data_IF_162993814128
#
_entry.id   IF_162993814128
#
_cell.length_a   1.000
_cell.length_b   1.000
_cell.length_c   1.000
_cell.angle_alpha   90.00
_cell.angle_beta   90.00
_cell.angle_gamma   90.00
#
_symmetry.space_group_name_H-M   'P 1'
#
loop_
_entity.id
_entity.type
_entity.pdbx_description
1 polymer ?
#
# COMPACT_ATOMS: atom_id res chain seq x y z
N UNK A 1 15.35 7.62 24.98
CA UNK A 1 14.37 6.72 26.18
C UNK A 1 13.19 6.95 25.98
N UNK A 2 11.99 6.99 24.97
CA UNK A 2 10.73 6.58 25.10
C UNK A 2 10.65 4.85 25.48
N UNK A 3 9.76 4.98 26.16
CA UNK A 3 8.93 3.85 26.95
C UNK A 3 8.21 3.84 26.40
N UNK A 4 8.66 2.21 25.12
CA UNK A 4 7.76 1.42 24.47
C UNK A 4 7.73 -0.04 25.66
N UNK A 5 6.82 0.31 26.07
CA UNK A 5 5.71 -0.62 27.12
C UNK A 5 4.62 -0.93 25.86
N UNK A 6 5.72 -2.08 25.17
CA UNK A 6 4.19 -3.13 24.85
C UNK A 6 3.14 -3.31 25.43
N UNK A 7 2.22 -2.74 25.17
CA UNK A 7 0.51 -3.42 26.00
C UNK A 7 1.08 -5.06 25.23
N UNK A 8 2.02 -5.79 26.17
CA UNK A 8 1.72 -7.28 25.92
C UNK A 8 0.01 -7.77 26.22
N UNK A 9 -0.59 -8.23 25.08
CA UNK A 9 -2.22 -8.72 25.06
C UNK A 9 -2.09 -9.50 25.84
N UNK A 10 -2.50 -9.62 27.41
CA UNK A 10 -2.41 -11.02 27.64
C UNK A 10 -4.05 -11.67 27.35
N UNK A 11 -3.61 -12.76 26.86
CA UNK A 11 -4.07 -13.52 25.59
C UNK A 11 -5.64 -14.35 26.92
N UNK A 12 -5.39 -13.73 28.69
CA UNK A 12 -6.01 -14.60 29.44
C UNK A 12 -7.02 -13.14 30.22
N UNK A 13 -7.76 -12.49 29.79
CA UNK A 13 -8.28 -11.92 30.70
C UNK A 13 -9.64 -10.95 30.03
N UNK A 14 -10.74 -11.43 30.55
CA UNK A 14 -12.44 -10.35 30.29
C UNK A 14 -12.95 -10.53 29.33
N UNK A 15 -13.84 -11.43 28.69
CA UNK A 15 -15.29 -11.38 28.75
C UNK A 15 -15.64 -9.93 29.11
N UNK A 16 -15.34 -9.16 28.09
CA UNK A 16 -15.98 -7.72 28.61
C UNK A 16 -17.36 -7.24 28.04
N UNK A 17 -18.26 -6.59 29.22
CA UNK A 17 -19.01 -5.68 28.33
C UNK A 17 -19.00 -4.69 27.32
N UNK A 18 -19.42 -4.59 26.24
CA UNK A 18 -19.00 -3.30 26.09
C UNK A 18 -19.63 -2.20 26.21
N UNK A 19 -18.73 -0.65 26.90
CA UNK A 19 -19.24 0.25 27.09
C UNK A 19 -20.61 0.93 26.07
N UNK A 20 -21.45 2.08 26.12
CA UNK A 20 -22.35 3.11 25.82
C UNK A 20 -21.62 3.24 24.25
N UNK A 21 -20.35 3.60 24.53
CA UNK A 21 -19.94 4.37 23.45
C UNK A 21 -19.40 3.68 22.21
N UNK A 22 -18.73 2.15 22.91
CA UNK A 22 -18.00 1.05 21.91
C UNK A 22 -19.74 0.77 21.46
N UNK A 23 -20.65 0.49 22.07
CA UNK A 23 -21.70 -0.02 21.57
C UNK A 23 -22.52 0.63 20.48
N UNK A 24 -22.14 1.91 20.34
CA UNK A 24 -23.27 3.02 19.41
C UNK A 24 -21.60 3.06 18.17
N UNK A 25 -20.78 3.03 18.49
CA UNK A 25 -19.31 3.04 17.48
C UNK A 25 -19.63 1.71 16.30
N UNK A 26 -20.19 0.43 17.45
CA UNK A 26 -19.79 -0.53 16.70
C UNK A 26 -21.84 -0.68 16.01
N UNK A 27 -22.70 0.06 16.46
CA UNK A 27 -23.91 0.16 15.76
C UNK A 27 -23.93 1.18 14.38
N UNK A 28 -23.37 1.94 14.22
CA UNK A 28 -22.94 2.25 13.22
C UNK A 28 -21.60 2.13 12.31
N UNK A 29 -21.38 1.46 12.65
CA UNK A 29 -20.02 0.73 11.97
C UNK A 29 -20.86 -0.30 11.44
N UNK A 30 -21.29 -1.24 11.40
CA UNK A 30 -21.77 -2.49 10.76
C UNK A 30 -23.31 -2.05 10.28
N UNK A 31 -23.93 -1.00 10.63
CA UNK A 31 -24.79 -0.05 9.95
C UNK A 31 -24.79 0.39 8.18
N UNK A 32 -23.32 0.61 8.63
CA UNK A 32 -22.55 1.20 7.34
C UNK A 32 -22.48 0.63 6.42
N UNK A 33 -21.75 -0.84 6.89
CA UNK A 33 -21.37 -1.89 6.02
C UNK A 33 -22.96 -2.89 5.22
N UNK A 34 -23.79 -2.77 5.83
CA UNK A 34 -25.16 -3.35 4.98
C UNK A 34 -25.08 -2.04 3.47
N UNK A 35 -24.29 -0.99 3.42
CA UNK A 35 -24.37 -0.69 1.99
C UNK A 35 -23.45 -0.91 1.09
N UNK A 36 -22.69 -2.12 1.51
CA UNK A 36 -21.72 -2.60 0.60
C UNK A 36 -22.24 -3.52 -0.77
N UNK A 37 -21.83 -2.90 -1.68
CA UNK A 37 -22.37 -3.60 -3.08
C UNK A 37 -21.25 -3.99 -3.62
N UNK A 38 -20.30 -4.83 -3.54
CA UNK A 38 -19.57 -5.39 -4.46
C UNK A 38 -18.83 -6.30 -3.51
N UNK A 39 -18.70 -7.50 -3.19
CA UNK A 39 -18.14 -8.34 -2.60
C UNK A 39 -19.44 -8.92 -1.40
N UNK A 40 -18.87 -9.66 -0.26
CA UNK A 40 -18.83 -10.44 0.84
C UNK A 40 -17.85 -9.76 1.83
N UNK A 41 -18.74 -9.68 3.18
CA UNK A 41 -17.64 -9.51 3.98
C UNK A 41 -17.73 -10.28 5.30
N UNK A 42 -17.40 -11.04 6.25
CA UNK A 42 -18.30 -11.62 7.39
C UNK A 42 -17.33 -10.85 8.18
N UNK A 43 -18.12 -10.25 9.78
CA UNK A 43 -17.36 -10.01 10.86
C UNK A 43 -17.65 -11.06 11.95
N UNK A 44 -16.58 -11.32 12.23
CA UNK A 44 -17.05 -12.38 13.89
C UNK A 44 -16.49 -11.73 14.71
N UNK A 45 -16.83 -11.41 15.95
CA UNK A 45 -16.66 -10.80 17.24
C UNK A 45 -16.16 -11.76 17.99
N UNK A 46 -14.64 -12.34 18.44
CA UNK A 46 -14.32 -12.87 19.52
C UNK A 46 -14.22 -12.28 20.96
N UNK A 47 -14.32 -11.42 21.08
CA UNK A 47 -14.45 -10.48 22.49
C UNK A 47 -15.52 -10.93 23.51
N UNK A 48 -16.77 -11.07 23.01
CA UNK A 48 -17.82 -11.90 23.37
C UNK A 48 -17.70 -13.19 24.79
N UNK A 49 -19.06 -13.45 24.84
CA UNK A 49 -18.97 -14.63 25.95
C UNK A 49 -19.96 -15.92 24.54
N UNK A 50 -19.90 -15.40 23.85
CA UNK A 50 -20.51 -16.35 22.54
C UNK A 50 -20.19 -15.39 21.34
N UNK A 51 -19.34 -16.06 20.59
CA UNK A 51 -18.80 -15.59 19.03
C UNK A 51 -20.35 -14.79 18.54
N UNK A 52 -20.40 -13.54 18.14
CA UNK A 52 -21.30 -12.95 17.29
C UNK A 52 -20.73 -12.50 16.27
N UNK A 53 -21.81 -13.71 14.74
CA UNK A 53 -21.27 -12.95 13.38
C UNK A 53 -22.08 -12.28 12.51
N UNK A 54 -21.25 -11.44 11.89
CA UNK A 54 -22.13 -10.38 10.61
C UNK A 54 -21.86 -11.04 9.71
N UNK A 55 -22.90 -10.79 8.33
CA UNK A 55 -22.28 -10.83 7.40
C UNK A 55 -22.96 -9.91 6.52
N UNK A 56 -22.37 -9.15 5.33
CA UNK A 56 -22.94 -8.33 4.80
C UNK A 56 -22.31 -8.20 3.06
N UNK A 57 -22.77 -8.04 2.17
CA UNK A 57 -22.56 -7.94 0.97
C UNK A 57 -23.75 -9.05 0.28
N UNK A 58 -23.19 -9.67 -0.53
CA UNK A 58 -23.61 -10.60 -1.57
C UNK A 58 -22.87 -12.13 -0.94
N UNK A 59 -23.31 -12.84 -0.25
CA UNK A 59 -22.87 -14.11 0.11
C UNK A 59 -22.29 -15.16 -1.80
N UNK A 60 -22.65 -14.84 -2.32
CA UNK A 60 -22.41 -15.99 -3.51
C UNK A 60 -21.59 -15.31 -4.48
N UNK A 61 -20.67 -13.98 -4.15
CA UNK A 61 -19.45 -12.92 -4.63
C UNK A 61 -18.31 -13.82 -4.17
N UNK A 62 -17.60 -13.59 -5.70
CA UNK A 62 -16.94 -14.17 -5.76
C UNK A 62 -15.38 -13.88 -4.89
N UNK A 63 -15.71 -13.01 -4.14
CA UNK A 63 -14.35 -12.15 -3.01
C UNK A 63 -15.41 -12.49 -2.10
N UNK A 64 -15.33 -12.98 -1.04
CA UNK A 64 -15.69 -13.06 0.25
C UNK A 64 -14.38 -12.91 1.43
N UNK A 65 -14.67 -11.52 1.84
CA UNK A 65 -13.78 -11.51 3.11
C UNK A 65 -14.38 -11.65 4.15
N UNK A 66 -13.23 -11.93 4.80
CA UNK A 66 -13.34 -12.48 6.57
C UNK A 66 -12.83 -11.44 7.47
N UNK A 67 -13.23 -10.82 8.45
CA UNK A 67 -12.52 -9.95 9.87
C UNK A 67 -13.10 -10.88 11.13
N UNK A 68 -11.67 -10.96 11.83
CA UNK A 68 -12.61 -11.59 13.35
C UNK A 68 -11.73 -10.01 14.52
N UNK A 69 -12.71 -9.39 14.65
CA UNK A 69 -12.60 -8.32 15.58
C UNK A 69 -12.18 -9.27 17.11
N UNK A 70 -11.20 -8.63 17.87
CA UNK A 70 -10.59 -9.47 18.80
C UNK A 70 -10.14 -8.10 19.76
N UNK A 71 -11.18 -7.06 20.36
CA UNK A 71 -10.88 -6.26 20.97
C UNK A 71 -11.73 -4.86 20.55
N UNK A 72 -13.09 -4.86 21.39
CA UNK A 72 -14.17 -3.78 21.18
C UNK A 72 -13.86 -2.40 21.07
N UNK A 73 -12.87 -1.99 21.55
CA UNK A 73 -12.52 -0.40 21.69
C UNK A 73 -11.90 -0.12 20.05
N UNK A 74 -11.83 -1.41 19.20
CA UNK A 74 -11.86 -1.10 17.57
C UNK A 74 -12.45 -0.58 16.92
N UNK A 75 -14.16 -0.24 17.47
CA UNK A 75 -14.94 0.27 16.38
C UNK A 75 -14.90 1.87 16.78
N UNK A 76 -14.92 2.57 18.29
CA UNK A 76 -14.18 3.68 18.69
C UNK A 76 -13.28 4.18 17.91
N UNK A 77 -12.28 3.41 17.87
CA UNK A 77 -10.89 4.08 17.15
C UNK A 77 -10.74 4.13 15.59
N UNK A 78 -11.42 3.42 15.07
CA UNK A 78 -11.93 3.25 13.75
C UNK A 78 -12.12 4.51 13.04
N UNK A 79 -13.82 4.58 13.77
CA UNK A 79 -14.28 5.69 13.68
C UNK A 79 -13.74 7.56 13.42
N UNK A 80 -12.64 6.95 14.85
CA UNK A 80 -11.88 8.52 15.13
C UNK A 80 -10.90 8.67 14.19
N UNK A 81 -10.22 7.65 13.84
CA UNK A 81 -8.66 7.88 13.03
C UNK A 81 -8.84 7.25 11.85
N UNK A 82 -10.31 6.83 11.31
CA UNK A 82 -10.42 6.28 9.91
C UNK A 82 -9.51 4.97 9.71
N UNK A 83 -9.11 4.91 7.90
CA UNK A 83 -8.40 3.60 7.60
C UNK A 83 -6.97 3.17 8.30
N UNK A 84 -6.26 4.99 8.93
CA UNK A 84 -5.21 4.58 9.25
C UNK A 84 -5.37 3.98 10.65
N UNK A 85 -6.27 4.07 11.42
CA UNK A 85 -6.81 3.50 12.95
C UNK A 85 -7.12 2.81 12.68
N UNK A 86 -7.74 1.86 11.70
CA UNK A 86 -7.69 0.58 11.62
C UNK A 86 -6.99 -0.21 11.01
N UNK A 87 -5.74 -0.40 10.86
CA UNK A 87 -4.51 -0.20 10.13
C UNK A 87 -3.71 -0.89 11.62
N UNK A 88 -3.40 0.47 12.33
CA UNK A 88 -2.87 0.29 13.50
C UNK A 88 -3.80 -0.74 14.68
N UNK A 89 -4.73 -0.60 14.55
CA UNK A 89 -5.59 -1.92 15.37
C UNK A 89 -5.39 -3.36 14.91
N UNK A 90 -4.89 -3.46 13.29
CA UNK A 90 -4.41 -4.80 12.89
C UNK A 90 -3.19 -4.71 13.45
N UNK A 91 -2.13 -4.09 13.33
CA UNK A 91 -0.92 -4.15 14.19
C UNK A 91 -1.01 -4.64 15.35
N UNK A 92 -1.84 -3.48 16.18
CA UNK A 92 -1.89 -4.14 17.76
C UNK A 92 -2.96 -5.42 18.16
N UNK A 93 -3.50 -6.05 16.48
CA UNK A 93 -4.11 -7.54 17.16
C UNK A 93 -5.59 -7.55 17.45
N UNK A 94 -5.99 -6.45 17.41
CA UNK A 94 -7.76 -5.64 17.83
C UNK A 94 -8.71 -6.65 16.67
N UNK A 95 -7.80 -6.36 15.54
CA UNK A 95 -8.74 -7.61 14.06
C UNK A 95 -7.62 -8.03 13.60
N UNK A 96 -8.26 -9.36 12.99
CA UNK A 96 -7.32 -9.87 12.06
C UNK A 96 -8.05 -10.40 11.10
N UNK A 97 -7.01 -11.01 9.73
CA UNK A 97 -8.49 -11.80 8.76
C UNK A 97 -7.38 -12.61 8.57
N UNK A 98 -7.86 -13.74 7.92
CA UNK A 98 -7.04 -15.26 7.58
C UNK A 98 -6.84 -14.65 5.83
N UNK A 99 -7.55 -13.70 5.07
CA UNK A 99 -7.45 -13.07 3.48
C UNK A 99 -7.07 -11.67 3.76
N UNK A 100 -5.90 -10.96 4.72
CA UNK A 100 -6.05 -9.05 4.06
C UNK A 100 -6.54 -8.60 2.86
N UNK A 101 -5.90 -9.56 1.89
CA UNK A 101 -6.05 -9.23 0.51
C UNK A 101 -7.55 -8.79 0.36
N UNK A 102 -8.13 -9.97 0.26
CA UNK A 102 -9.76 -9.43 0.50
C UNK A 102 -10.39 -8.69 1.04
N UNK A 103 -10.09 -8.35 2.10
CA UNK A 103 -10.68 -7.67 3.15
C UNK A 103 -10.48 -6.33 2.19
N UNK A 104 -8.84 -5.87 1.60
CA UNK A 104 -8.65 -4.80 0.98
C UNK A 104 -9.35 -4.51 -0.26
N UNK A 105 -9.58 -5.84 -1.38
CA UNK A 105 -10.18 -5.60 -2.36
C UNK A 105 -11.72 -5.03 -2.12
N UNK A 106 -12.46 -5.94 -1.28
CA UNK A 106 -13.60 -5.34 -0.68
C UNK A 106 -13.62 -4.06 -0.58
N UNK A 107 -12.98 -3.08 0.42
CA UNK A 107 -12.93 -2.26 0.95
C UNK A 107 -12.51 -1.56 0.25
N UNK A 108 -11.92 -1.40 -0.89
CA UNK A 108 -11.30 -0.64 -2.24
C UNK A 108 -12.35 -0.38 -3.40
N UNK A 109 -12.95 -1.34 -3.76
CA UNK A 109 -14.46 -1.35 -4.60
C UNK A 109 -15.03 -0.88 -4.11
N UNK A 110 -15.52 -0.22 -2.74
CA UNK A 110 -16.43 0.05 -2.09
C UNK A 110 -16.14 1.24 -1.62
N UNK A 111 -15.00 2.03 -2.10
CA UNK A 111 -14.48 3.47 -1.07
C UNK A 111 -14.98 4.64 -1.74
N UNK A 112 -15.53 4.57 -2.95
CA UNK A 112 -16.28 5.63 -3.56
C UNK A 112 -17.74 5.90 -3.03
N UNK A 113 -18.77 4.25 -2.59
CA UNK A 113 -19.71 4.47 -1.63
C UNK A 113 -19.04 5.07 0.24
N UNK A 114 -18.39 4.57 0.53
CA UNK A 114 -17.65 5.34 1.57
C UNK A 114 -17.53 6.49 1.64
N UNK A 115 -17.08 7.22 0.90
CA UNK A 115 -16.50 8.18 0.52
C UNK A 115 -17.54 9.37 0.20
N UNK A 116 -18.81 8.44 -0.63
CA UNK A 116 -20.00 9.79 -0.61
C UNK A 116 -20.45 10.05 0.58
N UNK A 117 -20.15 9.03 1.84
CA UNK A 117 -20.49 9.38 3.21
C UNK A 117 -19.93 10.72 4.15
N UNK A 118 -18.35 10.66 3.78
CA UNK A 118 -17.50 11.89 3.73
C UNK A 118 -18.04 12.89 3.02
N UNK A 119 -19.46 13.02 2.48
CA UNK A 119 -19.74 13.96 1.90
C UNK A 119 -20.45 15.06 2.89
N UNK A 120 -21.11 14.83 4.01
CA UNK A 120 -21.69 15.27 5.49
C UNK A 120 -20.82 15.38 6.70
N UNK A 121 -19.39 14.40 6.59
CA UNK A 121 -18.38 14.66 7.70
C UNK A 121 -17.17 15.33 7.14
N UNK A 122 -16.93 14.81 5.88
CA UNK A 122 -15.82 15.75 5.01
C UNK A 122 -15.79 17.20 4.88
N UNK A 123 -16.76 18.22 5.22
CA UNK A 123 -16.84 19.55 5.44
C UNK A 123 -15.53 19.72 6.55
N UNK A 124 -16.39 19.25 7.68
CA UNK A 124 -15.27 19.33 9.22
C UNK A 124 -14.24 18.21 9.08
N UNK A 125 -13.84 17.14 8.38
CA UNK A 125 -13.18 16.25 8.65
C UNK A 125 -11.94 17.45 7.63
N UNK A 126 -12.12 18.45 6.34
CA UNK A 126 -11.61 18.67 5.08
C UNK A 126 -10.65 19.49 6.15
N UNK A 127 -11.90 20.63 7.22
CA UNK A 127 -11.52 21.77 7.96
C UNK A 127 -10.34 21.02 9.42
N UNK A 128 -10.46 20.05 9.67
CA UNK A 128 -9.98 19.75 10.61
C UNK A 128 -8.44 19.02 9.76
N UNK A 129 -8.00 18.35 8.88
CA UNK A 129 -7.46 18.02 7.99
C UNK A 129 -6.41 19.71 7.50
N UNK A 130 -7.25 20.39 7.23
CA UNK A 130 -6.40 21.63 6.77
C UNK A 130 -6.22 21.99 7.70
N UNK A 131 -6.29 22.64 9.22
CA UNK A 131 -6.00 22.55 10.66
C UNK A 131 -4.96 21.47 10.82
N UNK A 132 -4.61 20.39 10.71
CA UNK A 132 -3.59 19.76 10.74
C UNK A 132 -2.51 19.95 9.77
N UNK A 133 -2.79 19.57 8.26
CA UNK A 133 -1.48 20.28 7.96
C UNK A 133 -1.21 21.97 8.04
N UNK A 134 -1.77 22.56 8.43
CA UNK A 134 -1.40 23.66 8.80
C UNK A 134 -0.30 23.65 9.76
N UNK A 135 -0.41 22.81 10.99
CA UNK A 135 0.32 22.30 11.90
C UNK A 135 1.55 21.38 11.27
N UNK A 136 1.65 20.81 10.34
CA UNK A 136 2.67 19.61 9.11
C UNK A 136 2.76 20.38 8.22
N UNK A 137 3.46 21.73 8.44
CA UNK A 137 3.97 22.39 7.54
C UNK A 137 5.64 21.62 7.23
N UNK A 138 5.71 21.02 6.09
CA UNK A 138 6.75 19.61 5.28
C UNK A 138 8.08 20.92 5.49
N UNK A 139 8.89 20.84 6.07
CA UNK A 139 9.98 21.62 6.84
C UNK A 139 11.52 20.43 6.24
N UNK A 140 11.97 21.49 5.88
CA UNK A 140 13.69 20.19 5.51
C UNK A 140 14.02 19.47 6.47
N UNK A 141 13.42 19.56 8.46
CA UNK A 141 14.06 19.09 9.23
C UNK A 141 13.06 17.73 9.08
N UNK A 142 11.73 18.06 9.05
CA UNK A 142 10.59 16.85 9.36
C UNK A 142 10.87 16.06 7.82
N UNK A 143 11.21 16.39 6.80
CA UNK A 143 11.91 15.33 5.61
C UNK A 143 13.36 14.55 5.99
N UNK A 144 13.88 15.18 6.90
CA UNK A 144 14.93 14.40 7.24
C UNK A 144 14.86 13.75 8.61
N UNK A 145 14.05 14.02 8.94
CA UNK A 145 13.28 13.00 10.29
C UNK A 145 12.12 11.37 9.49
N UNK A 146 11.54 12.44 8.65
CA UNK A 146 10.81 10.98 7.67
C UNK A 146 11.95 10.24 7.34
N UNK A 147 13.60 10.80 6.54
CA UNK A 147 13.92 9.67 5.98
C UNK A 147 15.43 9.18 6.94
N UNK A 148 15.03 9.60 8.52
CA UNK A 148 15.75 8.97 9.53
C UNK A 148 14.66 7.92 10.15
N UNK A 149 13.24 7.89 9.88
CA UNK A 149 12.10 7.01 10.00
C UNK A 149 12.19 5.66 9.20
N UNK A 150 12.97 5.79 8.03
CA UNK A 150 13.16 4.61 7.21
C UNK A 150 13.96 3.18 7.84
N UNK A 151 13.21 2.27 7.91
CA UNK A 151 13.58 0.83 7.45
C UNK A 151 15.28 0.81 7.62
N UNK A 152 15.41 0.34 8.80
CA UNK A 152 16.94 -0.32 8.25
C UNK A 152 16.47 -2.41 7.83
N UNK A 153 15.12 -1.90 7.13
CA UNK A 153 15.14 -3.36 5.97
C UNK A 153 15.92 -2.98 4.95
N UNK A 154 17.44 -3.68 5.48
CA UNK A 154 18.43 -3.90 4.26
C UNK A 154 17.79 -4.90 3.13
N UNK A 155 18.08 -4.70 1.75
CA UNK A 155 18.10 -5.76 1.08
C UNK A 155 17.86 -7.11 1.37
N UNK A 156 18.25 -7.85 2.70
CA UNK A 156 18.14 -9.15 3.36
C UNK A 156 16.86 -9.10 3.23
N UNK A 157 15.77 -8.13 3.17
CA UNK A 157 13.93 -8.14 3.69
C UNK A 157 13.92 -8.20 2.06
N UNK A 158 14.00 -7.56 1.03
CA UNK A 158 13.80 -7.60 -0.30
C UNK A 158 13.95 -8.78 -1.18
N UNK A 159 14.97 -9.16 -0.90
CA UNK A 159 15.44 -10.39 -1.25
C UNK A 159 14.67 -11.50 -0.94
N UNK A 160 13.49 -11.67 0.12
CA UNK A 160 12.79 -12.43 0.33
C UNK A 160 11.45 -12.84 -0.59
N UNK A 161 10.94 -11.62 -1.27
CA UNK A 161 9.92 -11.28 -1.80
C UNK A 161 10.42 -10.89 -3.61
N UNK A 162 11.07 -9.99 -3.69
CA UNK A 162 11.55 -9.65 -5.04
C UNK A 162 12.31 -10.81 -5.97
N UNK A 163 12.02 -10.69 -6.87
CA UNK A 163 13.12 -11.18 -8.48
C UNK A 163 14.40 -11.42 -8.17
N UNK A 164 15.28 -11.72 -8.94
CA UNK A 164 16.88 -11.34 -8.79
C UNK A 164 17.37 -10.37 -9.33
N UNK A 165 16.38 -9.48 -9.78
CA UNK A 165 16.91 -8.16 -10.34
C UNK A 165 16.86 -7.08 -9.45
N UNK A 166 16.20 -7.61 -8.22
CA UNK A 166 15.69 -6.39 -7.61
C UNK A 166 14.47 -5.57 -7.85
N UNK A 167 14.29 -6.04 -8.62
CA UNK A 167 12.68 -5.14 -9.20
C UNK A 167 11.11 -4.56 -8.38
N UNK A 168 11.67 -3.55 -7.66
CA UNK A 168 10.32 -3.27 -7.33
C UNK A 168 9.49 -1.97 -7.51
N UNK A 169 9.03 -2.78 -8.84
CA UNK A 169 7.64 -2.33 -9.54
C UNK A 169 6.79 -3.60 -9.95
N UNK A 170 5.78 -2.90 -10.84
CA UNK A 170 4.26 -4.06 -11.54
C UNK A 170 5.64 -4.75 -12.14
N UNK A 171 4.99 -5.72 -12.47
CA UNK A 171 5.45 -6.95 -13.36
C UNK A 171 4.22 -6.86 -14.65
N UNK A 172 4.57 -7.60 -15.54
CA UNK A 172 3.56 -7.66 -17.21
C UNK A 172 3.35 -8.82 -16.75
N UNK A 173 2.68 -9.50 -16.37
CA UNK A 173 2.22 -11.18 -16.76
C UNK A 173 1.37 -11.15 -18.20
N UNK A 174 1.86 -12.02 -18.91
CA UNK A 174 0.68 -12.46 -20.38
C UNK A 174 0.48 -13.87 -19.91
N UNK A 175 0.74 -14.62 -19.38
CA UNK A 175 0.53 -15.91 -18.41
C UNK A 175 0.16 -15.97 -17.32
N UNK A 176 -1.19 -16.51 -16.70
CA UNK A 176 -1.03 -16.65 -15.14
C UNK A 176 0.02 -18.07 -14.69
N UNK A 177 0.58 -18.51 -15.71
CA UNK A 177 1.55 -19.30 -15.24
C UNK A 177 3.21 -18.57 -15.28
N UNK A 178 2.94 -17.14 -15.78
CA UNK A 178 4.62 -16.42 -15.44
C UNK A 178 4.69 -16.66 -14.40
N UNK A 179 6.27 -16.84 -14.04
CA UNK A 179 7.30 -16.29 -12.73
C UNK A 179 7.31 -15.15 -12.71
N UNK A 180 7.38 -14.20 -11.07
CA UNK A 180 7.92 -12.99 -10.69
C UNK A 180 8.78 -12.28 -11.98
N UNK A 181 9.86 -13.32 -11.66
CA UNK A 181 11.35 -12.91 -13.01
C UNK A 181 10.59 -12.89 -14.60
N UNK A 182 9.83 -13.80 -14.80
CA UNK A 182 9.10 -14.00 -16.44
C UNK A 182 8.30 -12.34 -16.07
N UNK A 183 7.65 -12.20 -15.65
CA UNK A 183 6.43 -10.90 -15.45
C UNK A 183 7.59 -9.43 -15.34
N UNK A 184 8.45 -9.78 -14.66
CA UNK A 184 9.34 -8.42 -14.82
C UNK A 184 10.50 -8.45 -15.84
N UNK A 185 10.45 -9.10 -16.92
CA UNK A 185 11.56 -9.28 -17.89
C UNK A 185 9.93 -9.19 -19.25
N UNK A 186 8.73 -9.81 -19.42
CA UNK A 186 8.04 -9.01 -20.06
C UNK A 186 7.85 -7.96 -19.71
N UNK A 187 7.59 -6.99 -18.79
CA UNK A 187 7.80 -5.44 -18.67
C UNK A 187 8.70 -5.02 -19.32
N UNK A 188 9.87 -5.42 -18.84
CA UNK A 188 11.08 -4.63 -20.04
C UNK A 188 11.04 -4.84 -21.29
N UNK A 189 10.36 -5.58 -21.57
CA UNK A 189 10.82 -5.88 -23.22
C UNK A 189 9.54 -5.53 -24.10
N UNK A 190 8.14 -5.07 -23.75
CA UNK A 190 7.34 -3.85 -23.37
C UNK A 190 7.61 -2.87 -23.23
N UNK A 191 8.61 -2.30 -22.72
CA UNK A 191 9.04 -1.30 -22.58
C UNK A 191 10.05 -0.51 -24.36
N UNK A 192 10.83 -1.79 -24.34
CA UNK A 192 11.81 -1.38 -25.01
C UNK A 192 10.87 -1.00 -26.66
N UNK A 193 9.66 -2.16 -26.70
CA UNK A 193 9.03 -1.82 -27.99
C UNK A 193 7.98 -0.92 -28.50
N UNK A 194 7.54 -0.25 -26.73
CA UNK A 194 6.84 0.79 -26.37
C UNK A 194 7.45 2.42 -26.90
N UNK A 195 8.79 2.24 -26.85
CA UNK A 195 9.92 3.20 -27.15
C UNK A 195 10.66 2.89 -28.43
N UNK A 196 10.65 1.78 -28.82
CA UNK A 196 10.75 1.38 -30.25
C UNK A 196 12.43 1.89 -30.36
N UNK A 197 13.02 1.24 -29.76
CA UNK A 197 14.57 1.59 -28.78
C UNK A 197 15.62 0.87 -30.11
N UNK A 198 16.11 1.69 -30.72
CA UNK A 198 17.63 0.98 -31.35
C UNK A 198 18.78 1.10 -30.73
N UNK A 199 19.85 0.32 -31.07
CA UNK A 199 21.21 0.39 -30.28
C UNK A 199 21.59 1.84 -30.13
N UNK A 200 21.35 2.52 -31.46
CA UNK A 200 22.24 3.65 -31.77
C UNK A 200 21.26 5.01 -30.57
N UNK A 201 20.38 4.59 -30.10
CA UNK A 201 19.80 5.36 -28.85
C UNK A 201 20.19 5.17 -27.56
N UNK A 202 20.02 6.75 -27.08
CA UNK A 202 21.14 6.73 -25.75
C UNK A 202 19.78 7.10 -25.28
N UNK A 203 19.91 5.87 -23.89
CA UNK A 203 18.23 6.20 -22.97
C UNK A 203 19.01 6.99 -21.65
N UNK A 204 17.72 7.56 -20.99
CA UNK A 204 18.04 8.00 -19.74
C UNK A 204 17.14 7.74 -18.48
N UNK A 205 17.58 6.71 -17.75
CA UNK A 205 16.23 5.83 -16.34
C UNK A 205 16.53 7.25 -15.18
N UNK A 206 15.73 7.94 -15.53
CA UNK A 206 14.86 8.38 -13.91
C UNK A 206 14.51 7.57 -12.70
N UNK A 207 15.14 7.19 -11.92
CA UNK A 207 14.52 6.22 -10.23
C UNK A 207 15.45 4.70 -10.81
N UNK A 208 17.03 5.08 -11.18
CA UNK A 208 16.90 3.56 -11.53
C UNK A 208 16.57 2.25 -10.54
N UNK A 209 16.44 2.46 -9.35
CA UNK A 209 16.50 1.53 -8.37
C UNK A 209 17.88 0.79 -8.49
N UNK A 210 17.86 -0.61 -8.22
CA UNK A 210 19.32 -1.34 -8.00
C UNK A 210 19.76 -1.57 -9.58
N UNK A 211 19.15 -0.67 -10.48
CA UNK A 211 20.28 -0.41 -11.90
C UNK A 211 19.48 -1.86 -12.67
N UNK A 212 18.25 -2.96 -12.69
CA UNK A 212 18.02 -3.70 -13.32
C UNK A 212 18.06 -3.96 -14.12
N UNK A 213 17.45 -2.79 -14.87
CA UNK A 213 17.10 -1.99 -16.60
C UNK A 213 18.17 -2.21 -17.55
N UNK A 214 19.45 -1.49 -16.76
CA UNK A 214 20.78 -1.69 -17.79
C UNK A 214 21.37 -3.14 -17.51
N UNK A 215 20.67 -3.86 -17.03
CA UNK A 215 21.29 -5.06 -17.13
C UNK A 215 20.80 -6.28 -18.33
N UNK A 216 18.99 -5.61 -17.99
CA UNK A 216 18.08 -6.46 -19.02
C UNK A 216 18.48 -5.99 -20.44
N UNK A 217 18.09 -4.42 -20.76
CA UNK A 217 17.89 -4.17 -22.34
C UNK A 217 19.48 -4.32 -22.68
N UNK A 218 20.54 -4.53 -22.30
CA UNK A 218 21.45 -5.01 -22.97
C UNK A 218 21.46 -6.47 -23.70
N UNK A 219 20.40 -7.89 -22.17
CA UNK A 219 20.06 -9.13 -23.61
C UNK A 219 18.99 -8.88 -24.04
N UNK A 220 18.10 -7.91 -23.89
CA UNK A 220 17.02 -8.46 -25.33
C UNK A 220 17.70 -7.29 -26.14
N UNK A 221 18.40 -6.76 -26.47
CA UNK A 221 18.94 -6.27 -27.66
C UNK A 221 20.38 -6.37 -27.71
N UNK A 222 20.44 -7.76 -27.20
CA UNK A 222 22.40 -8.54 -27.50
C UNK A 222 22.68 -9.11 -29.21
N UNK A 223 21.53 -8.46 -30.47
CA UNK A 223 22.41 -8.35 -31.35
C UNK A 223 23.47 -7.32 -31.61
N UNK A 224 23.77 -6.25 -30.98
CA UNK A 224 24.43 -5.46 -31.35
C UNK A 224 24.75 -4.44 -30.46
N UNK A 225 26.19 -3.17 -30.59
CA UNK A 225 27.57 -3.21 -29.63
C UNK A 225 26.75 -2.33 -28.66
N UNK A 226 27.25 -2.16 -27.43
CA UNK A 226 27.21 -1.35 -26.68
C UNK A 226 27.49 0.06 -26.29
N UNK A 227 26.49 1.14 -25.96
CA UNK A 227 26.74 2.38 -26.05
C UNK A 227 26.52 2.43 -24.26
N UNK A 228 27.35 4.03 -23.90
CA UNK A 228 27.48 4.64 -23.01
C UNK A 228 25.99 5.33 -22.34
N UNK A 229 26.37 4.64 -20.74
CA UNK A 229 25.08 5.54 -19.54
C UNK A 229 25.69 6.02 -19.15
N UNK A 230 25.31 7.57 -19.08
CA UNK A 230 25.44 8.53 -18.42
C UNK A 230 24.19 8.31 -16.82
N UNK A 231 24.80 8.13 -16.11
CA UNK A 231 24.41 8.30 -14.20
C UNK A 231 23.82 9.52 -14.11
N UNK A 232 22.23 9.63 -13.55
CA UNK A 232 22.18 10.89 -12.60
C UNK A 232 21.75 10.14 -11.18
N UNK A 233 22.47 10.23 -10.05
CA UNK A 233 21.86 9.70 -8.90
C UNK A 233 21.36 10.91 -8.64
N UNK A 234 20.45 11.24 -7.63
CA UNK A 234 19.75 11.92 -6.95
C UNK A 234 20.70 12.58 -6.11
N UNK A 235 21.55 13.08 -6.00
CA UNK A 235 23.28 13.94 -5.59
C UNK A 235 24.10 14.39 -6.63
N UNK A 236 23.46 15.39 -7.38
CA UNK A 236 24.17 16.38 -7.81
C UNK A 236 23.68 17.56 -8.09
N UNK A 237 24.84 18.10 -7.40
CA UNK A 237 24.95 19.79 -7.61
C UNK A 237 24.46 20.44 -8.89
N UNK A 238 23.82 21.61 -9.30
CA UNK A 238 23.44 22.33 -10.13
C UNK A 238 24.39 22.98 -11.30
N UNK A 239 25.16 22.45 -12.24
CA UNK A 239 25.79 22.61 -13.33
C UNK A 239 26.02 22.07 -14.69
N UNK A 240 25.41 21.59 -15.15
CA UNK A 240 25.74 21.27 -16.91
C UNK A 240 24.55 21.37 -18.08
N UNK A 241 24.17 22.01 -18.35
CA UNK A 241 23.33 21.65 -19.35
C UNK A 241 23.38 21.03 -20.65
N UNK A 242 23.84 19.43 -20.24
CA UNK A 242 24.05 19.29 -22.05
C UNK A 242 22.90 19.34 -22.71
N UNK A 243 23.17 19.40 -24.45
CA UNK A 243 21.41 19.49 -25.28
C UNK A 243 20.89 17.95 -25.08
N UNK A 244 19.68 18.10 -24.70
CA UNK A 244 19.22 16.45 -24.50
C UNK A 244 17.95 16.34 -26.28
N UNK A 245 18.68 17.02 -26.82
CA UNK A 245 18.43 16.56 -28.46
C UNK A 245 18.12 15.12 -29.14
N UNK A 246 17.02 14.35 -28.98
CA UNK A 246 16.87 13.03 -29.38
C UNK A 246 16.42 12.02 -28.37
N UNK A 247 16.46 12.27 -27.24
CA UNK A 247 16.15 11.48 -26.06
C UNK A 247 14.57 11.29 -25.77
N UNK A 248 14.84 9.97 -26.46
CA UNK A 248 13.46 9.02 -25.51
C UNK A 248 13.19 9.24 -24.51
N UNK A 249 11.87 10.08 -23.80
CA UNK A 249 11.43 9.82 -22.59
C UNK A 249 10.00 9.25 -22.25
N UNK A 250 10.17 8.81 -21.27
CA UNK A 250 8.76 8.30 -20.65
C UNK A 250 8.73 8.09 -18.92
N UNK A 251 8.10 8.67 -18.70
CA UNK A 251 7.92 8.28 -16.68
C UNK A 251 7.10 7.76 -17.23
N UNK A 252 7.41 5.66 -16.46
CA UNK A 252 7.19 4.91 -16.33
C UNK A 252 6.90 4.08 -14.65
N UNK A 253 5.68 4.01 -13.98
CA UNK A 253 5.55 3.74 -12.88
C UNK A 253 5.27 2.13 -12.89
#
# INVERSE_FOLDING_TARGET
MINSESLAVDKDSSISEMSAVQKAARSFLLGHLESLSWGALTITESFTASNESFQFGDEQALVNAEVEVNHPDFYARMLKGGSIAAAEAYIDGWWESPNLAAVMQVMAHNISKLDQMNGKMGLVNRALNVIGHWKNRNTQQNSKKNILAHYDLGNALYERFLDSNMLYSAGVYQSGEDSLEQAQLNKMERLCQQLELKETDSVIEIGTGWGAWRFTWRKTTAAMSPPLLSLMSSTTTPGSESSMKGCKTELLF
#
